data_IF_991973615795
#
_entry.id   IF_991973615795
#
_cell.length_a   1.000
_cell.length_b   1.000
_cell.length_c   1.000
_cell.angle_alpha   90.00
_cell.angle_beta   90.00
_cell.angle_gamma   90.00
#
_symmetry.space_group_name_H-M   'P 1'
#
loop_
_entity.id
_entity.type
_entity.pdbx_description
1 polymer ?
#
# COMPACT_ATOMS: atom_id res chain seq x y z
N UNK A 1 1.19 -37.71 3.48
CA UNK A 1 1.17 -36.76 4.15
C UNK A 1 2.37 -35.63 4.42
N UNK A 2 1.91 -34.19 3.46
CA UNK A 2 3.64 -33.89 3.47
C UNK A 2 4.36 -33.80 4.76
N UNK A 3 5.64 -33.36 4.29
CA UNK A 3 6.59 -33.68 5.87
C UNK A 3 6.84 -32.00 6.30
N UNK A 4 6.90 -32.01 7.57
CA UNK A 4 7.15 -31.21 8.24
C UNK A 4 7.84 -29.60 7.86
N UNK A 5 9.08 -29.97 6.97
CA UNK A 5 9.62 -29.29 6.33
C UNK A 5 9.07 -28.35 4.94
N UNK A 6 8.12 -29.15 4.47
CA UNK A 6 7.25 -29.02 3.31
C UNK A 6 6.69 -28.01 3.34
N UNK A 7 6.04 -28.42 5.11
CA UNK A 7 4.65 -27.60 5.09
C UNK A 7 5.28 -26.29 5.69
N UNK A 8 6.79 -25.69 6.18
CA UNK A 8 7.09 -24.82 6.47
C UNK A 8 7.83 -24.14 5.87
N UNK A 9 8.09 -24.79 4.34
CA UNK A 9 8.90 -23.92 3.52
C UNK A 9 7.32 -23.73 2.77
N UNK A 10 6.14 -24.04 2.39
CA UNK A 10 4.90 -23.75 2.00
C UNK A 10 4.49 -22.39 2.65
N UNK A 11 4.21 -22.07 3.60
CA UNK A 11 4.30 -21.47 4.96
C UNK A 11 4.80 -19.98 4.67
N UNK A 12 6.21 -20.51 4.35
CA UNK A 12 7.02 -18.90 4.44
C UNK A 12 6.83 -18.43 2.81
N UNK A 13 6.52 -19.25 1.72
CA UNK A 13 6.05 -19.13 0.40
C UNK A 13 4.61 -17.83 0.48
N UNK A 14 3.54 -18.59 1.27
CA UNK A 14 2.66 -17.72 1.47
C UNK A 14 2.52 -16.53 2.27
N UNK A 15 3.58 -16.50 3.00
CA UNK A 15 3.92 -14.92 4.00
C UNK A 15 4.71 -14.10 2.94
N UNK A 16 5.68 -15.20 2.06
CA UNK A 16 6.53 -14.44 1.48
C UNK A 16 5.37 -12.99 0.52
N UNK A 17 4.70 -14.24 -0.70
CA UNK A 17 3.73 -13.75 -1.29
C UNK A 17 2.77 -12.66 -0.87
N UNK A 18 2.14 -12.32 0.17
CA UNK A 18 1.66 -11.87 1.29
C UNK A 18 2.22 -9.94 1.06
N UNK A 19 3.39 -10.48 1.65
CA UNK A 19 4.27 -9.29 2.11
C UNK A 19 4.74 -9.15 0.78
N UNK A 20 4.74 -9.46 -0.59
CA UNK A 20 5.55 -8.66 -1.95
C UNK A 20 4.02 -7.55 -2.47
N UNK A 21 2.54 -8.49 -1.91
CA UNK A 21 1.09 -7.85 -1.85
C UNK A 21 1.28 -6.14 -1.39
N UNK A 22 1.56 -6.40 0.02
CA UNK A 22 1.70 -5.05 0.82
C UNK A 22 2.73 -4.31 0.50
N UNK A 23 3.86 -4.53 -0.24
CA UNK A 23 4.58 -3.65 -0.66
C UNK A 23 4.37 -3.01 -2.22
N UNK A 24 3.72 -3.58 -2.87
CA UNK A 24 3.14 -3.24 -4.35
C UNK A 24 1.95 -2.56 -4.03
N UNK A 25 1.25 -2.40 -2.42
CA UNK A 25 0.09 -1.11 -2.37
C UNK A 25 1.03 0.06 -1.99
N UNK A 26 2.00 -0.48 -1.02
CA UNK A 26 2.88 1.07 -0.84
C UNK A 26 3.51 1.88 -1.34
N UNK A 27 4.24 1.02 -2.63
CA UNK A 27 4.40 1.53 -4.07
C UNK A 27 3.35 2.40 -4.66
N UNK A 28 2.32 1.82 -4.86
CA UNK A 28 1.10 2.88 -5.64
C UNK A 28 0.76 3.71 -4.93
N UNK A 29 0.72 4.37 -3.01
CA UNK A 29 0.29 4.77 -2.19
C UNK A 29 1.32 5.79 -2.73
N UNK A 30 2.48 5.42 -2.57
CA UNK A 30 3.72 6.71 -2.84
C UNK A 30 3.64 7.53 -3.97
N UNK A 31 3.37 6.35 -4.98
CA UNK A 31 3.23 7.28 -6.14
C UNK A 31 2.37 8.57 -6.40
N UNK A 32 0.89 7.72 -5.94
CA UNK A 32 0.09 9.00 -5.86
C UNK A 32 0.54 10.16 -4.95
N UNK A 33 1.05 10.19 -3.78
CA UNK A 33 1.11 11.38 -3.00
C UNK A 33 2.60 11.77 -4.20
N UNK A 34 3.64 11.11 -4.81
CA UNK A 34 4.51 12.30 -5.82
C UNK A 34 4.02 12.51 -6.70
N UNK A 35 2.84 11.97 -7.16
CA UNK A 35 2.42 13.10 -8.16
C UNK A 35 1.52 14.16 -7.65
N UNK A 36 0.80 13.70 -7.23
CA UNK A 36 -0.15 14.96 -5.95
C UNK A 36 0.87 16.17 -5.85
N UNK A 37 1.96 15.61 -5.64
CA UNK A 37 2.95 16.90 -5.24
C UNK A 37 3.48 17.37 -6.13
N UNK A 38 3.87 16.88 -7.26
CA UNK A 38 4.46 17.41 -8.71
C UNK A 38 3.29 17.82 -9.28
N UNK A 39 2.10 18.00 -9.50
CA UNK A 39 0.63 18.71 -9.46
C UNK A 39 1.04 19.89 -9.16
N UNK A 40 0.53 20.50 -7.26
CA UNK A 40 1.09 21.27 -7.11
C UNK A 40 1.94 22.48 -6.97
N UNK A 41 3.15 21.70 -7.69
CA UNK A 41 4.13 22.18 -7.56
C UNK A 41 4.18 22.57 -8.67
N UNK A 42 3.93 22.35 -9.78
CA UNK A 42 3.68 22.93 -11.31
C UNK A 42 2.80 24.09 -11.55
N UNK A 43 1.57 23.64 -10.43
CA UNK A 43 0.31 24.84 -10.66
C UNK A 43 1.06 26.03 -9.63
N UNK A 44 1.59 26.03 -8.57
CA UNK A 44 2.45 27.32 -7.69
C UNK A 44 3.65 27.97 -8.74
N UNK A 45 4.34 26.57 -9.23
CA UNK A 45 4.97 27.66 -10.65
C UNK A 45 4.31 28.54 -11.63
N UNK A 46 3.14 28.47 -12.09
CA UNK A 46 2.61 28.83 -12.90
C UNK A 46 1.90 30.21 -12.18
N UNK A 47 1.36 29.82 -10.84
CA UNK A 47 0.35 30.77 -10.86
C UNK A 47 1.84 31.69 -10.13
N UNK A 48 2.78 31.90 -9.73
CA UNK A 48 3.94 32.66 -9.43
C UNK A 48 4.20 33.33 -10.85
N UNK A 49 4.58 33.06 -11.90
CA UNK A 49 4.86 33.58 -13.31
C UNK A 49 3.51 34.26 -13.83
N UNK A 50 2.54 34.30 -13.73
CA UNK A 50 1.21 34.86 -13.80
C UNK A 50 0.52 35.58 -12.85
N UNK A 51 1.76 35.83 -12.06
CA UNK A 51 0.96 37.17 -10.64
C UNK A 51 0.19 36.68 -10.03
N UNK A 52 -0.55 35.69 -10.05
CA UNK A 52 -1.64 35.39 -9.13
C UNK A 52 -1.22 35.19 -7.98
N UNK A 53 -0.31 35.63 -7.03
CA UNK A 53 0.06 35.07 -5.73
C UNK A 53 -0.92 36.11 -4.92
N UNK A 54 -2.24 35.50 -4.85
CA UNK A 54 -3.44 36.10 -3.83
C UNK A 54 -2.48 35.85 -2.23
N UNK A 55 -3.05 36.79 -1.39
CA UNK A 55 -2.29 36.43 0.01
C UNK A 55 -3.27 34.91 0.62
N UNK A 56 -3.77 34.34 0.15
CA UNK A 56 -4.40 32.78 0.62
C UNK A 56 -3.80 31.79 0.67
N UNK A 57 -2.48 32.10 -0.50
CA UNK A 57 -1.65 30.90 -0.81
C UNK A 57 -1.64 29.37 -0.29
N UNK A 58 -1.47 29.60 1.23
CA UNK A 58 -0.85 28.22 1.90
C UNK A 58 -1.99 27.02 2.05
N UNK A 59 -2.91 27.89 2.10
CA UNK A 59 -4.55 26.76 2.50
C UNK A 59 -4.97 27.04 1.42
N UNK A 60 -5.33 27.65 0.28
CA UNK A 60 -5.67 27.35 -0.94
C UNK A 60 -5.13 25.85 -1.44
N UNK A 61 -3.46 26.04 -1.59
CA UNK A 61 -2.49 25.11 -2.01
C UNK A 61 -2.90 23.75 -1.23
N UNK A 62 -2.93 23.79 -0.22
CA UNK A 62 -3.15 22.26 0.85
C UNK A 62 -4.59 21.33 0.18
N UNK A 63 -5.80 22.77 -0.20
CA UNK A 63 -6.64 22.05 -0.87
C UNK A 63 -6.65 21.57 -2.07
N UNK A 64 -5.76 22.55 -2.64
CA UNK A 64 -5.21 21.69 -4.38
C UNK A 64 -4.58 20.18 -4.04
N UNK A 65 -3.82 20.29 -3.27
CA UNK A 65 -3.28 19.16 -3.05
C UNK A 65 -4.06 17.68 -2.66
N UNK A 66 -5.08 18.16 -1.84
CA UNK A 66 -5.70 16.84 -1.10
C UNK A 66 -6.71 16.67 -2.44
N UNK A 67 -7.55 18.00 -3.34
CA UNK A 67 -8.26 17.35 -4.56
C UNK A 67 -7.23 16.32 -5.31
N UNK A 68 -6.18 16.81 -5.29
CA UNK A 68 -5.53 16.13 -6.80
C UNK A 68 -5.02 14.92 -6.09
N UNK A 69 -4.69 14.32 -5.01
CA UNK A 69 -4.26 13.62 -4.06
C UNK A 69 -5.89 12.45 -4.29
N UNK A 70 -6.95 13.17 -4.09
CA UNK A 70 -8.25 12.25 -3.79
C UNK A 70 -8.85 12.00 -5.35
N UNK A 71 -8.19 12.57 -6.84
CA UNK A 71 -8.86 12.32 -7.82
C UNK A 71 -7.79 11.29 -8.23
N UNK A 72 -6.31 10.90 -7.96
CA UNK A 72 -5.53 10.18 -8.14
C UNK A 72 -5.83 8.62 -7.52
N UNK A 73 -6.37 8.56 -5.78
CA UNK A 73 -6.72 7.80 -5.87
C UNK A 73 -7.99 7.16 -6.50
N UNK A 74 -8.72 8.06 -6.88
CA UNK A 74 -10.42 7.44 -7.51
C UNK A 74 -9.73 6.73 -8.77
N UNK A 75 -8.78 7.22 -9.61
CA UNK A 75 -7.83 6.36 -10.40
C UNK A 75 -7.56 5.18 -10.08
N UNK A 76 -7.14 5.10 -9.17
CA UNK A 76 -6.01 4.02 -8.57
C UNK A 76 -7.26 2.76 -8.02
N UNK A 77 -8.22 3.67 -7.00
CA UNK A 77 -9.08 2.60 -6.60
C UNK A 77 -9.66 1.38 -6.70
N UNK A 78 -9.67 1.07 -7.94
CA UNK A 78 -10.43 -0.65 -8.58
C UNK A 78 -9.04 -1.42 -8.36
N UNK A 79 -7.60 -0.96 -8.63
CA UNK A 79 -6.13 -1.63 -8.23
C UNK A 79 -6.05 -1.45 -7.17
N UNK A 80 -6.48 -0.96 -6.22
CA UNK A 80 -6.31 -1.26 -4.70
C UNK A 80 -7.18 -2.14 -3.90
N UNK A 81 -8.20 -1.70 -4.29
CA UNK A 81 -9.70 -2.59 -3.93
C UNK A 81 -9.01 -4.41 -4.41
N UNK A 82 -8.64 -4.57 -5.44
CA UNK A 82 -8.38 -5.88 -5.88
C UNK A 82 -7.40 -6.28 -5.21
N UNK A 83 -6.13 -5.46 -4.85
CA UNK A 83 -5.05 -6.04 -4.28
C UNK A 83 -5.38 -6.20 -2.70
N UNK A 84 -6.73 -5.44 -2.70
CA UNK A 84 -7.09 -5.79 -0.61
C UNK A 84 -7.52 -6.80 -0.81
N UNK A 85 -8.73 -6.64 -1.17
CA UNK A 85 -9.44 -8.49 -1.50
C UNK A 85 -8.44 -9.48 -1.69
N UNK A 86 -7.15 -9.60 -2.30
CA UNK A 86 -6.25 -9.92 -2.60
C UNK A 86 -5.43 -10.65 -0.96
N UNK A 87 -5.22 -9.09 -1.11
CA UNK A 87 -4.34 -9.51 0.78
C UNK A 87 -6.01 -10.24 1.41
N UNK A 88 -7.13 -10.32 1.46
CA UNK A 88 -8.26 -10.65 2.37
C UNK A 88 -8.12 -12.27 2.26
N UNK A 89 -7.71 -12.55 1.07
CA UNK A 89 -7.86 -14.35 0.61
C UNK A 89 -6.33 -15.00 0.91
N UNK A 90 -5.60 -14.12 0.62
CA UNK A 90 -3.80 -14.70 1.38
C UNK A 90 -3.94 -14.87 2.69
N UNK A 91 -4.55 -13.89 3.66
CA UNK A 91 -4.49 -13.85 5.01
C UNK A 91 -5.45 -15.55 5.43
N UNK A 92 -6.74 -15.35 5.10
CA UNK A 92 -7.69 -16.61 5.38
C UNK A 92 -7.23 -17.83 4.50
N UNK A 93 -5.79 -17.57 3.52
CA UNK A 93 -5.35 -18.97 2.90
C UNK A 93 -4.33 -19.60 4.10
N UNK A 94 -3.67 -18.16 4.40
CA UNK A 94 -2.77 -18.38 5.37
C UNK A 94 -3.33 -19.26 6.89
N UNK A 95 -4.11 -18.42 7.17
CA UNK A 95 -5.19 -19.07 8.42
C UNK A 95 -5.27 -20.67 8.33
N UNK A 96 -5.49 -20.99 7.52
CA UNK A 96 -6.45 -22.03 7.10
C UNK A 96 -5.30 -23.17 7.03
N UNK A 97 -4.63 -22.51 6.76
CA UNK A 97 -3.16 -23.42 6.37
C UNK A 97 -2.65 -23.79 7.80
N UNK A 98 -2.30 -22.60 8.59
CA UNK A 98 -2.12 -23.38 10.28
C UNK A 98 -2.73 -24.11 10.58
N UNK A 99 -4.25 -23.87 10.19
CA UNK A 99 -5.30 -24.34 10.96
C UNK A 99 -5.20 -25.82 10.82
N UNK A 100 -4.99 -26.22 9.34
CA UNK A 100 -5.11 -27.74 8.63
C UNK A 100 -3.55 -28.35 9.77
N UNK A 101 -2.40 -28.04 9.19
CA UNK A 101 -1.57 -28.22 9.60
C UNK A 101 -0.65 -28.54 10.77
N UNK A 102 -1.47 -27.95 12.03
CA UNK A 102 -1.15 -26.88 13.54
C UNK A 102 0.39 -26.54 13.37
N UNK A 103 0.53 -26.12 12.31
CA UNK A 103 1.89 -25.11 11.90
C UNK A 103 1.46 -23.80 12.85
N UNK A 104 1.39 -24.08 14.38
CA UNK A 104 2.08 -22.80 14.83
C UNK A 104 3.08 -22.21 14.30
N UNK A 105 2.68 -20.96 14.33
CA UNK A 105 4.37 -20.02 13.92
C UNK A 105 5.54 -20.00 14.90
N UNK A 106 6.74 -20.60 14.82
CA UNK A 106 7.29 -20.95 15.67
C UNK A 106 7.86 -19.43 16.32
N UNK A 107 7.54 -19.15 17.87
CA UNK A 107 8.23 -18.61 18.65
C UNK A 107 9.72 -17.87 18.44
N UNK A 108 9.58 -16.83 17.45
CA UNK A 108 10.64 -15.80 17.50
C UNK A 108 10.78 -14.63 18.74
N UNK A 109 10.86 -15.53 19.85
CA UNK A 109 10.58 -15.11 20.73
C UNK A 109 11.42 -15.94 22.40
N UNK A 110 12.48 -17.01 21.84
CA UNK A 110 13.27 -17.88 22.97
C UNK A 110 14.78 -17.42 22.62
N UNK A 111 15.19 -16.34 22.91
CA UNK A 111 16.88 -15.97 23.09
C UNK A 111 16.80 -15.41 24.30
N UNK A 112 18.02 -15.93 24.79
CA UNK A 112 17.87 -15.54 26.44
C UNK A 112 18.84 -14.51 27.03
#
# INVERSE_FOLDING_TARGET
>A
MRSYFEQRAMLARMEAARAETERRIAIIERQIAARAERMTTSSRVKARQFGHASTTGTRADERDVQANIAALRFERRGEIEALDRKLARQAGAIAAFRVRYRVSVPEREAAP
#
